data_IF_043782488651
#
_entry.id   IF_043782488651
#
_cell.length_a   1.000
_cell.length_b   1.000
_cell.length_c   1.000
_cell.angle_alpha   90.00
_cell.angle_beta   90.00
_cell.angle_gamma   90.00
#
_symmetry.space_group_name_H-M   'P 1'
#
loop_
_entity.id
_entity.type
_entity.pdbx_description
1 polymer ?
#
# COMPACT_ATOMS: atom_id res chain seq x y z
N UNK A 1 14.12 -12.74 -15.29
CA UNK A 1 13.45 -12.54 -13.40
C UNK A 1 12.47 -11.33 -13.26
N UNK A 2 11.01 -11.57 -13.83
CA UNK A 2 9.98 -10.86 -13.66
C UNK A 2 9.97 -10.57 -12.01
N UNK A 3 10.50 -9.38 -11.55
CA UNK A 3 10.28 -9.46 -10.03
C UNK A 3 8.87 -8.51 -10.18
N UNK A 4 7.87 -9.25 -9.47
CA UNK A 4 6.42 -8.91 -9.83
C UNK A 4 6.31 -8.83 -8.55
N UNK A 5 6.58 -7.86 -7.71
CA UNK A 5 6.22 -7.11 -6.61
C UNK A 5 5.20 -7.67 -6.03
N UNK A 6 4.74 -8.77 -5.31
CA UNK A 6 3.66 -9.29 -4.91
C UNK A 6 3.33 -9.22 -3.82
N UNK A 7 4.48 -9.21 -3.43
CA UNK A 7 4.87 -8.97 -1.75
C UNK A 7 6.12 -8.19 -1.30
N UNK A 8 6.00 -7.51 -0.38
CA UNK A 8 7.63 -6.61 0.60
C UNK A 8 7.82 -7.35 2.23
N UNK A 9 8.76 -7.15 2.19
CA UNK A 9 9.18 -7.29 3.71
C UNK A 9 10.13 -6.13 4.22
N UNK A 10 9.10 -5.61 5.45
CA UNK A 10 9.18 -4.52 6.08
C UNK A 10 9.92 -5.06 7.61
N UNK A 11 10.97 -4.34 8.00
CA UNK A 11 11.28 -4.50 8.95
C UNK A 11 11.17 -3.36 10.12
N UNK A 12 10.36 -3.73 11.23
CA UNK A 12 10.10 -2.59 12.01
C UNK A 12 10.72 -2.20 12.92
N UNK A 13 10.45 -1.48 14.14
CA UNK A 13 11.19 -0.55 14.62
C UNK A 13 12.44 -1.58 15.83
N UNK A 14 11.97 -2.86 16.26
CA UNK A 14 12.10 -3.79 17.05
C UNK A 14 12.85 -4.90 16.47
N UNK A 15 13.40 -4.65 14.80
CA UNK A 15 13.83 -5.24 14.02
C UNK A 15 13.49 -6.92 13.61
N UNK A 16 11.95 -6.75 13.64
CA UNK A 16 11.18 -7.72 13.15
C UNK A 16 11.09 -7.70 11.36
N UNK A 17 11.27 -9.22 11.19
CA UNK A 17 10.73 -9.07 9.29
C UNK A 17 9.30 -8.90 9.50
N UNK A 18 8.78 -8.15 8.56
CA UNK A 18 7.10 -8.56 8.82
C UNK A 18 6.69 -8.80 7.10
N UNK A 19 6.32 -10.15 6.93
CA UNK A 19 6.20 -9.58 5.02
C UNK A 19 4.67 -9.54 4.90
N UNK A 20 4.74 -8.56 4.04
CA UNK A 20 3.00 -8.06 3.61
C UNK A 20 2.95 -8.42 1.86
N UNK A 21 1.70 -8.64 1.60
CA UNK A 21 1.07 -9.05 0.44
C UNK A 21 0.98 -7.45 -0.56
N UNK A 22 1.59 -7.29 -1.40
CA UNK A 22 1.10 -6.07 -1.99
C UNK A 22 -0.06 -6.22 -2.90
N UNK A 23 -1.66 -5.63 -2.31
CA UNK A 23 -2.68 -5.81 -3.34
C UNK A 23 -2.94 -4.62 -4.10
N UNK A 24 -2.14 -3.66 -4.31
CA UNK A 24 -1.96 -3.18 -5.43
C UNK A 24 -1.57 -1.93 -4.98
N UNK A 25 -1.58 -1.00 -6.32
CA UNK A 25 0.03 0.23 -6.44
C UNK A 25 -0.77 1.50 -6.85
N UNK A 26 -0.82 2.75 -6.28
CA UNK A 26 -1.82 3.58 -6.77
C UNK A 26 -0.83 5.25 -7.00
N UNK A 27 -0.90 5.98 -8.57
CA UNK A 27 0.50 6.37 -8.52
C UNK A 27 -0.69 8.16 -8.37
N UNK A 28 -0.64 8.94 -7.34
CA UNK A 28 -1.13 10.40 -6.38
C UNK A 28 -0.52 11.62 -6.53
N UNK A 29 -0.21 12.46 -7.30
CA UNK A 29 -0.18 13.65 -7.11
C UNK A 29 1.54 13.90 -7.02
N UNK A 30 1.66 12.87 -7.80
CA UNK A 30 3.79 12.42 -7.58
C UNK A 30 3.83 12.03 -6.53
N UNK A 31 2.92 11.36 -5.88
CA UNK A 31 3.46 10.28 -4.60
C UNK A 31 3.21 8.91 -5.26
N UNK A 32 3.75 7.41 -4.94
CA UNK A 32 3.30 6.16 -4.92
C UNK A 32 3.07 6.30 -3.76
N UNK A 33 1.49 5.64 -3.67
CA UNK A 33 0.64 4.14 -2.29
C UNK A 33 1.12 3.42 -2.78
N UNK A 34 0.61 2.33 -1.60
CA UNK A 34 1.04 0.87 -1.90
C UNK A 34 -0.50 0.19 -0.80
N UNK A 35 -0.76 -0.74 -1.25
CA UNK A 35 -1.81 -1.01 -0.21
C UNK A 35 -1.24 -2.22 -0.01
N UNK A 36 -1.06 -2.60 1.44
CA UNK A 36 -0.79 -4.03 1.70
C UNK A 36 -1.26 -4.86 2.59
N UNK A 37 -1.52 -6.22 2.64
CA UNK A 37 -2.13 -7.14 3.70
C UNK A 37 -1.04 -8.06 4.34
N UNK A 38 -1.00 -7.68 5.59
CA UNK A 38 0.22 -9.04 6.75
C UNK A 38 0.04 -10.47 6.09
N UNK A 39 1.05 -10.81 5.92
CA UNK A 39 0.34 -12.29 5.58
C UNK A 39 0.56 -12.94 6.58
N UNK A 40 1.02 -12.62 7.93
CA UNK A 40 1.44 -13.70 8.73
C UNK A 40 -0.04 -13.52 10.12
N UNK A 41 -0.44 -12.61 9.48
CA UNK A 41 -2.24 -12.27 10.60
C UNK A 41 -3.22 -12.49 9.31
N UNK A 42 -3.94 -13.45 9.95
CA UNK A 42 -5.46 -13.95 9.81
C UNK A 42 -6.78 -12.56 9.72
N UNK A 43 -6.09 -11.40 9.04
CA UNK A 43 -6.70 -10.44 8.97
C UNK A 43 -6.85 -9.74 7.58
N UNK A 44 -7.96 -9.73 7.22
CA UNK A 44 -8.28 -8.65 6.15
C UNK A 44 -8.14 -7.29 6.25
N UNK A 45 -7.30 -7.16 7.12
CA UNK A 45 -6.98 -5.76 7.48
C UNK A 45 -6.18 -4.94 6.21
N UNK A 46 -6.67 -4.28 5.25
CA UNK A 46 -5.35 -3.95 4.18
C UNK A 46 -4.54 -2.31 4.75
N UNK A 47 -3.74 -2.09 4.65
CA UNK A 47 -2.87 -0.65 5.22
C UNK A 47 -2.10 -0.25 4.00
N UNK A 48 -2.77 0.79 4.26
CA UNK A 48 -2.07 1.83 3.11
C UNK A 48 -0.73 2.56 3.74
N UNK A 49 0.37 2.33 2.41
CA UNK A 49 1.26 2.68 2.79
C UNK A 49 2.06 3.83 1.73
N UNK A 50 2.67 4.44 2.11
CA UNK A 50 3.51 5.75 1.21
C UNK A 50 4.59 5.39 0.56
N UNK A 51 5.28 5.39 -0.48
CA UNK A 51 6.76 5.16 -1.02
C UNK A 51 7.19 6.65 -0.25
N UNK A 52 8.24 7.02 0.36
CA UNK A 52 8.71 8.36 0.39
C UNK A 52 10.40 7.77 0.42
N UNK A 53 11.16 8.79 0.22
CA UNK A 53 12.93 9.08 0.41
C UNK A 53 12.99 9.64 1.24
N UNK A 54 13.72 8.93 2.12
CA UNK A 54 14.80 8.98 3.38
C UNK A 54 15.81 10.18 2.91
N UNK A 55 16.56 10.43 3.71
CA UNK A 55 17.80 11.39 3.37
C UNK A 55 18.90 10.58 2.56
N UNK A 56 18.85 9.65 2.77
CA UNK A 56 20.32 8.85 2.03
C UNK A 56 19.39 8.38 0.26
N UNK A 57 18.00 8.55 -0.01
CA UNK A 57 17.55 8.04 -1.05
C UNK A 57 17.32 7.28 -1.46
N UNK A 58 17.18 6.34 -0.20
CA UNK A 58 16.25 5.14 -0.23
C UNK A 58 15.06 4.97 -0.18
N UNK A 59 14.22 4.21 -0.68
CA UNK A 59 13.19 4.27 -0.79
C UNK A 59 12.45 3.50 0.69
N UNK A 60 12.02 4.27 1.29
CA UNK A 60 10.92 3.74 2.58
C UNK A 60 9.52 3.61 2.59
N UNK A 61 8.58 3.06 2.89
CA UNK A 61 7.28 3.15 3.20
C UNK A 61 6.74 3.87 4.39
N UNK A 62 6.08 4.60 4.45
CA UNK A 62 5.39 5.42 5.29
C UNK A 62 3.74 5.20 5.49
N UNK A 63 3.31 4.53 6.58
CA UNK A 63 1.69 5.07 7.02
C UNK A 63 1.39 6.44 6.62
N UNK A 64 0.58 5.72 5.51
CA UNK A 64 -1.05 7.00 6.03
C UNK A 64 -1.69 7.22 6.93
N UNK A 65 -1.08 8.03 7.85
CA UNK A 65 -1.24 8.82 8.81
C UNK A 65 -2.42 9.48 9.18
N UNK A 66 -2.02 10.72 7.94
CA UNK A 66 -3.42 12.05 7.61
C UNK A 66 -4.40 11.76 7.29
N UNK A 67 -5.86 12.04 7.54
CA UNK A 67 -7.24 11.73 7.35
C UNK A 67 -7.05 12.02 6.14
N UNK A 68 -6.90 13.08 5.46
CA UNK A 68 -7.23 13.70 4.05
C UNK A 68 -6.26 12.81 3.28
N UNK A 69 -5.18 12.28 2.83
CA UNK A 69 -4.46 11.50 2.53
C UNK A 69 -5.18 10.21 2.44
N UNK A 70 -5.46 9.58 3.99
CA UNK A 70 -5.89 8.43 3.48
C UNK A 70 -7.45 8.74 2.91
N UNK A 71 -8.15 9.76 3.35
CA UNK A 71 -9.52 9.72 2.26
C UNK A 71 -8.85 9.47 0.70
N UNK A 72 -7.87 9.97 0.24
CA UNK A 72 -7.63 10.33 -0.90
C UNK A 72 -7.33 8.59 -1.22
N UNK A 73 -6.59 8.08 -0.88
CA UNK A 73 -6.17 6.51 -1.43
C UNK A 73 -6.82 5.64 -0.98
N UNK A 74 -8.03 6.00 -0.48
CA UNK A 74 -9.18 5.61 0.26
C UNK A 74 -10.11 5.50 -1.44
N UNK A 75 -10.30 6.66 -1.64
CA UNK A 75 -11.64 7.07 -2.58
C UNK A 75 -10.79 6.50 -4.14
N UNK A 76 -9.49 6.50 -3.67
CA UNK A 76 -8.91 6.03 -5.82
C UNK A 76 -9.05 4.14 -5.19
N UNK A 77 -8.52 3.35 -4.20
CA UNK A 77 -8.67 2.36 -4.13
C UNK A 77 -9.89 1.92 -4.16
N UNK A 78 -11.66 2.47 -3.66
CA UNK A 78 -12.68 2.30 -4.03
C UNK A 78 -13.29 2.21 -5.63
N UNK A 79 -12.97 3.79 -5.93
CA UNK A 79 -12.43 4.19 -7.52
C UNK A 79 -12.26 2.76 -8.46
N UNK A 80 -10.96 2.00 -8.26
CA UNK A 80 -10.46 0.97 -8.96
C UNK A 80 -11.10 -0.33 -8.92
N UNK A 81 -11.57 -0.40 -7.41
CA UNK A 81 -12.14 -1.49 -7.07
C UNK A 81 -13.70 -1.42 -7.65
N UNK A 82 -14.57 -0.55 -7.35
CA UNK A 82 -15.50 -0.04 -7.77
C UNK A 82 -16.59 0.37 -8.93
N UNK A 83 -15.44 0.24 -9.85
CA UNK A 83 -15.21 0.09 -11.70
C UNK A 83 -15.43 -1.30 -11.71
N UNK A 84 -15.36 -2.69 -11.24
CA UNK A 84 -16.22 -3.97 -11.22
C UNK A 84 -17.62 -3.93 -11.00
N UNK A 85 -18.13 -3.14 -10.20
CA UNK A 85 -19.73 -3.07 -10.25
C UNK A 85 -20.95 -2.63 -10.87
N UNK A 86 -20.22 -1.61 -11.49
CA UNK A 86 -21.03 -0.77 -12.53
C UNK A 86 -21.28 -1.25 -14.11
N UNK A 87 -21.07 -2.47 -14.33
CA UNK A 87 -21.80 -2.82 -15.66
C UNK A 87 -22.61 -4.30 -15.25
N UNK A 88 -23.19 -4.45 -14.34
CA UNK A 88 -24.62 -5.20 -14.00
C UNK A 88 -26.08 -4.01 -14.41
N UNK A 89 -25.59 -4.13 -15.64
CA UNK A 89 -27.41 -3.42 -16.08
C UNK A 89 -27.96 -4.76 -16.72
#
# INVERSE_FOLDING_TARGET
MENDITSIVLTDEDGEEIEFNVVTKMDIEDKEYVIVTPKHEDTDEAIALRIDKDEDGNDVLVTVDDDQEFAIVTEAYETLFAEEDSELN
#
